data_IF_749225731555
#
_entry.id   IF_749225731555
#
_cell.length_a   1.000
_cell.length_b   1.000
_cell.length_c   1.000
_cell.angle_alpha   90.00
_cell.angle_beta   90.00
_cell.angle_gamma   90.00
#
_symmetry.space_group_name_H-M   'P 1'
#
loop_
_entity.id
_entity.type
_entity.pdbx_description
1 polymer ?
#
# COMPACT_ATOMS: atom_id res chain seq x y z
N UNK A 1 -18.88 -1.89 10.62
CA UNK A 1 -17.87 -2.73 9.69
C UNK A 1 -16.66 -1.51 10.23
N UNK A 2 -15.34 -2.03 11.25
CA UNK A 2 -14.23 -0.99 11.65
C UNK A 2 -13.19 -1.67 9.97
N UNK A 3 -12.70 -0.55 9.84
CA UNK A 3 -11.63 -0.33 8.75
C UNK A 3 -10.63 -0.46 9.39
N UNK A 4 -9.51 -1.50 9.12
CA UNK A 4 -7.94 -1.45 9.96
C UNK A 4 -6.95 -1.39 8.65
N UNK A 5 -5.90 -0.75 8.67
CA UNK A 5 -5.05 -0.54 7.50
C UNK A 5 -3.85 -0.96 8.30
N UNK A 6 -2.94 -2.05 7.26
CA UNK A 6 -1.90 -2.47 7.63
C UNK A 6 -1.19 -1.69 6.10
N UNK A 7 -0.13 -1.02 6.43
CA UNK A 7 0.64 -0.48 5.62
C UNK A 7 1.82 -0.52 6.09
N UNK A 8 3.13 -0.14 5.09
CA UNK A 8 4.66 -0.51 5.17
C UNK A 8 4.84 -0.82 3.76
N UNK A 9 6.57 -0.23 3.46
CA UNK A 9 6.95 -0.47 2.83
C UNK A 9 7.59 -1.43 2.22
N UNK A 10 8.62 -1.76 0.67
CA UNK A 10 8.92 -3.15 1.11
C UNK A 10 9.94 -3.49 2.25
N UNK A 11 10.33 -4.89 1.97
CA UNK A 11 10.93 -5.05 3.24
C UNK A 11 10.66 -5.23 5.02
N UNK A 12 9.11 -5.16 5.22
CA UNK A 12 8.92 -5.00 6.22
C UNK A 12 8.41 -6.13 7.20
N UNK A 13 8.14 -7.27 6.60
CA UNK A 13 7.46 -8.23 6.87
C UNK A 13 6.05 -8.18 6.76
N UNK A 14 5.65 -6.79 6.19
CA UNK A 14 3.72 -7.18 6.02
C UNK A 14 3.18 -8.44 5.23
N UNK A 15 3.49 -9.14 4.20
CA UNK A 15 2.90 -10.47 3.52
C UNK A 15 2.79 -11.46 4.72
N UNK A 16 3.96 -11.22 5.57
CA UNK A 16 3.64 -12.55 6.99
C UNK A 16 2.71 -11.95 7.67
N UNK A 17 2.09 -10.96 8.14
CA UNK A 17 1.44 -10.48 9.11
C UNK A 17 0.26 -10.18 8.71
N UNK A 18 -0.29 -10.11 7.21
CA UNK A 18 -1.24 -10.44 6.21
C UNK A 18 -1.95 -11.53 6.47
N UNK A 19 -1.28 -12.50 5.84
CA UNK A 19 -0.65 -13.93 5.97
C UNK A 19 -1.56 -14.67 7.37
N UNK A 20 -0.98 -13.94 8.42
CA UNK A 20 -1.09 -14.40 9.73
C UNK A 20 -2.56 -13.92 10.08
N UNK A 21 -3.16 -12.42 9.98
CA UNK A 21 -4.50 -12.76 10.23
C UNK A 21 -5.29 -12.82 9.37
N UNK A 22 -5.13 -13.49 8.21
CA UNK A 22 -5.86 -14.35 6.80
C UNK A 22 -5.96 -15.52 7.94
N UNK A 23 -5.08 -16.49 8.57
CA UNK A 23 -5.25 -17.68 8.69
C UNK A 23 -5.99 -17.81 9.97
N UNK A 24 -6.26 -16.36 11.09
CA UNK A 24 -6.99 -16.34 12.41
C UNK A 24 -8.79 -16.20 11.58
N UNK A 25 -8.77 -16.01 10.56
CA UNK A 25 -10.46 -16.30 10.11
C UNK A 25 -10.96 -14.55 9.82
N UNK A 26 -9.45 -13.57 9.52
CA UNK A 26 -10.11 -12.27 9.58
C UNK A 26 -9.97 -12.17 8.06
N UNK A 27 -11.16 -10.99 7.65
CA UNK A 27 -11.44 -10.79 6.25
C UNK A 27 -10.21 -9.43 5.43
N UNK A 28 -9.56 -9.78 4.74
CA UNK A 28 -8.52 -8.75 4.42
C UNK A 28 -8.43 -8.64 2.66
N UNK A 29 -8.47 -7.13 2.52
CA UNK A 29 -8.48 -7.05 1.12
C UNK A 29 -7.81 -7.47 0.11
N UNK A 30 -7.94 -7.79 -1.31
CA UNK A 30 -7.24 -8.46 -1.99
C UNK A 30 -5.73 -7.23 -2.60
N UNK A 31 -4.93 -7.84 -2.74
CA UNK A 31 -3.84 -7.47 -3.64
C UNK A 31 -3.61 -7.26 -4.48
N UNK A 32 -4.01 -6.00 -4.67
CA UNK A 32 -4.24 -5.54 -6.17
C UNK A 32 -2.91 -5.08 -7.12
N UNK A 33 -2.16 -5.02 -6.81
CA UNK A 33 -1.03 -4.39 -7.44
C UNK A 33 -0.04 -6.44 -8.30
N UNK A 34 -0.41 -7.21 -7.56
CA UNK A 34 -0.34 -8.22 -8.25
C UNK A 34 -1.32 -8.40 -9.36
N UNK A 35 -2.76 -8.31 -8.97
CA UNK A 35 -3.91 -8.48 -10.02
C UNK A 35 -3.63 -7.28 -11.44
N UNK A 36 -3.06 -6.17 -11.04
CA UNK A 36 -2.72 -4.98 -11.99
C UNK A 36 -1.67 -5.75 -12.56
N UNK A 37 -0.55 -6.02 -12.07
CA UNK A 37 0.84 -6.34 -12.73
C UNK A 37 0.25 -7.28 -13.55
N UNK A 38 -0.24 -9.02 -13.28
CA UNK A 38 -0.61 -10.29 -13.95
C UNK A 38 -1.43 -9.83 -15.25
N UNK A 39 -2.51 -8.76 -14.78
CA UNK A 39 -3.08 -8.82 -15.98
C UNK A 39 -2.61 -7.98 -17.56
N UNK A 40 -1.49 -6.99 -16.90
CA UNK A 40 -0.83 -6.47 -17.70
C UNK A 40 0.49 -7.16 -18.63
N UNK A 41 0.91 -8.19 -17.71
CA UNK A 41 1.63 -9.50 -18.34
C UNK A 41 0.74 -9.98 -19.21
N UNK A 42 -0.33 -10.40 -19.04
CA UNK A 42 -1.23 -10.94 -19.91
C UNK A 42 -1.48 -10.56 -21.37
N UNK A 43 -1.78 -8.96 -20.99
CA UNK A 43 -1.76 -8.49 -22.25
C UNK A 43 -0.35 -7.79 -23.15
N UNK A 44 0.35 -8.38 -22.44
CA UNK A 44 1.97 -8.07 -22.91
C UNK A 44 2.75 -7.24 -22.87
N UNK A 45 2.27 -6.40 -21.61
CA UNK A 45 2.92 -5.50 -21.10
C UNK A 45 3.63 -5.46 -19.63
N UNK A 46 5.08 -6.28 -19.64
CA UNK A 46 5.85 -7.00 -18.72
C UNK A 46 6.06 -5.63 -18.15
N UNK A 47 6.56 -5.59 -16.68
CA UNK A 47 6.83 -4.49 -15.99
C UNK A 47 6.36 -3.17 -16.17
N UNK A 48 4.75 -3.01 -16.44
CA UNK A 48 4.01 -1.94 -16.73
C UNK A 48 4.47 -1.03 -15.75
N UNK A 49 4.54 -1.03 -14.62
CA UNK A 49 4.43 -0.17 -13.37
C UNK A 49 5.54 0.75 -13.49
N UNK A 50 7.02 0.15 -14.85
CA UNK A 50 8.62 0.76 -14.89
C UNK A 50 8.09 1.76 -15.67
N UNK A 51 7.31 0.88 -16.92
CA UNK A 51 7.14 1.49 -18.27
C UNK A 51 6.23 2.76 -18.36
N UNK A 52 5.27 2.60 -17.63
CA UNK A 52 4.10 3.54 -17.00
C UNK A 52 3.67 3.63 -15.93
N UNK A 53 4.72 4.15 -14.91
CA UNK A 53 4.58 4.66 -13.52
C UNK A 53 3.06 5.16 -13.41
N UNK A 54 2.99 6.34 -14.02
CA UNK A 54 1.76 7.38 -13.61
C UNK A 54 0.28 6.61 -13.66
N UNK A 55 0.62 5.71 -14.97
CA UNK A 55 -0.84 5.56 -15.42
C UNK A 55 -1.27 4.62 -14.61
N UNK A 56 0.14 3.66 -13.97
CA UNK A 56 -0.28 2.14 -13.46
C UNK A 56 -0.33 2.97 -11.62
N UNK A 57 -0.33 3.89 -11.21
CA UNK A 57 -0.17 4.47 -10.26
C UNK A 57 -1.70 5.25 -9.44
N UNK A 58 -2.05 5.63 -11.14
CA UNK A 58 -3.43 6.03 -10.98
C UNK A 58 -4.77 4.98 -11.29
N UNK A 59 -4.11 3.96 -12.03
CA UNK A 59 -4.97 2.88 -11.59
C UNK A 59 -5.05 2.05 -10.37
N UNK A 60 -3.75 1.74 -9.94
CA UNK A 60 -3.74 1.03 -8.17
C UNK A 60 -4.57 2.10 -7.05
N UNK A 61 -4.35 3.31 -7.49
CA UNK A 61 -5.48 3.96 -6.61
C UNK A 61 -6.49 4.07 -6.78
N UNK A 62 -7.07 3.79 -7.85
CA UNK A 62 -8.55 3.90 -8.17
C UNK A 62 -9.40 2.43 -7.56
N UNK A 63 -8.42 1.53 -7.89
CA UNK A 63 -8.55 0.42 -7.53
C UNK A 63 -8.65 0.31 -5.86
N UNK A 64 -7.67 0.45 -5.42
CA UNK A 64 -7.59 0.62 -3.49
C UNK A 64 -8.92 1.53 -3.05
N UNK A 65 -8.99 2.71 -3.90
CA UNK A 65 -9.96 3.48 -3.69
C UNK A 65 -11.43 2.93 -3.77
N UNK A 66 -11.66 2.14 -4.51
CA UNK A 66 -13.05 1.13 -4.82
C UNK A 66 -12.85 0.05 -3.68
N UNK A 67 -11.88 -0.29 -3.44
CA UNK A 67 -11.98 -1.46 -2.25
C UNK A 67 -12.37 -0.61 -0.70
N UNK A 68 -11.69 0.55 -0.72
CA UNK A 68 -12.32 1.37 0.20
C UNK A 68 -13.84 1.62 0.37
N UNK A 69 -13.86 1.58 -0.53
CA UNK A 69 -15.50 2.56 -0.63
C UNK A 69 -16.75 0.63 -0.41
N UNK A 70 -16.01 0.01 -0.78
CA UNK A 70 -17.07 -1.01 -0.66
C UNK A 70 -17.47 -1.51 1.33
N UNK A 71 -18.79 -1.92 0.96
CA UNK A 71 -19.46 -2.71 1.93
C UNK A 71 -19.09 -4.41 2.35
N UNK A 72 -18.28 -4.71 3.39
CA UNK A 72 -18.35 -6.10 3.87
C UNK A 72 -19.04 -6.85 4.62
N UNK A 73 -19.60 -7.77 5.08
CA UNK A 73 -20.43 -8.35 6.11
C UNK A 73 -19.47 -9.09 6.86
N UNK A 74 -18.71 -8.26 7.37
CA UNK A 74 -18.27 -8.21 8.46
C UNK A 74 -17.86 -7.59 9.81
N UNK A 75 -17.53 -7.67 11.09
CA UNK A 75 -17.18 -6.83 11.90
C UNK A 75 -15.86 -5.80 11.74
N UNK A 76 -14.75 -6.37 10.80
CA UNK A 76 -13.32 -5.82 10.80
C UNK A 76 -13.23 -6.29 9.28
N UNK A 77 -12.15 -5.41 8.90
CA UNK A 77 -12.05 -5.30 7.59
C UNK A 77 -10.11 -5.08 7.76
N UNK A 78 -9.55 -6.03 7.09
CA UNK A 78 -8.09 -5.24 7.10
C UNK A 78 -7.39 -5.33 5.44
N UNK A 79 -7.41 -3.93 5.05
CA UNK A 79 -6.38 -3.48 3.87
C UNK A 79 -5.32 -3.76 3.86
N UNK A 80 -4.56 -4.47 3.38
CA UNK A 80 -3.88 -4.59 2.86
C UNK A 80 -2.94 -3.41 1.90
N UNK A 81 -2.39 -2.16 2.37
CA UNK A 81 -1.70 -1.11 1.83
C UNK A 81 -3.38 -0.19 1.67
N UNK A 82 -3.35 1.01 1.47
CA UNK A 82 -4.35 1.55 0.78
C UNK A 82 -4.19 2.48 -0.50
N UNK A 83 -5.31 3.76 -0.75
CA UNK A 83 -4.86 4.61 -1.57
C UNK A 83 -3.70 5.61 -1.62
N UNK A 84 -3.55 5.78 -0.22
CA UNK A 84 -2.63 7.13 0.27
C UNK A 84 -0.97 6.67 0.06
N UNK A 85 -1.04 5.10 0.04
CA UNK A 85 0.13 4.52 -0.15
C UNK A 85 0.84 4.66 -1.58
N UNK A 86 -0.17 5.06 -2.86
CA UNK A 86 0.30 5.39 -4.02
C UNK A 86 0.59 6.72 -3.75
N UNK A 87 -0.17 7.34 -3.21
CA UNK A 87 0.53 9.54 -3.75
C UNK A 87 1.65 9.60 -2.68
N UNK A 88 2.32 8.56 -1.56
CA UNK A 88 3.81 8.62 -1.25
C UNK A 88 4.54 8.07 -2.17
N UNK A 89 4.07 7.16 -2.70
CA UNK A 89 5.38 6.69 -3.78
C UNK A 89 5.28 7.25 -4.89
N UNK A 90 4.27 8.68 -5.76
CA UNK A 90 4.61 9.49 -6.25
C UNK A 90 5.38 10.20 -5.68
N UNK A 91 5.32 10.65 -4.26
CA UNK A 91 6.21 11.71 -4.28
C UNK A 91 7.45 11.16 -3.57
N UNK A 92 8.00 10.01 -3.45
CA UNK A 92 8.89 9.27 -3.63
C UNK A 92 9.80 9.47 -4.73
N UNK A 93 8.43 9.36 -5.97
CA UNK A 93 9.40 9.15 -7.22
C UNK A 93 9.25 10.19 -7.90
N UNK A 94 8.97 11.98 -7.29
CA UNK A 94 8.85 13.06 -6.99
C UNK A 94 8.04 13.57 -8.56
N UNK A 95 6.93 12.58 -8.39
CA UNK A 95 5.81 13.02 -9.61
C UNK A 95 5.09 13.53 -9.09
N UNK A 96 4.76 14.22 -9.90
CA UNK A 96 3.45 15.39 -9.77
C UNK A 96 1.74 14.72 -9.23
N UNK A 97 1.64 14.63 -8.51
CA UNK A 97 -0.16 13.90 -8.09
C UNK A 97 -1.44 14.57 -8.60
N UNK A 98 -1.76 13.93 -9.77
CA UNK A 98 -2.76 14.49 -10.03
C UNK A 98 -4.14 15.01 -8.92
N UNK A 99 -4.73 16.41 -9.09
CA UNK A 99 -5.57 16.94 -8.49
C UNK A 99 -6.85 15.76 -8.02
N UNK A 100 -7.47 15.43 -8.62
CA UNK A 100 -8.72 14.66 -8.47
C UNK A 100 -8.00 13.51 -7.31
N UNK A 101 -7.05 12.84 -7.54
CA UNK A 101 -6.50 11.67 -6.78
C UNK A 101 -6.37 12.65 -5.27
N UNK A 102 -6.05 13.12 -5.08
CA UNK A 102 -5.94 14.10 -3.74
C UNK A 102 -7.12 14.73 -3.18
N UNK A 103 -7.71 14.83 -4.04
CA UNK A 103 -9.32 15.54 -3.61
C UNK A 103 -10.23 13.95 -2.95
N UNK A 104 -10.00 12.95 -3.64
CA UNK A 104 -10.55 11.08 -3.36
C UNK A 104 -9.82 10.60 -2.12
N UNK A 105 -8.37 11.32 -1.96
CA UNK A 105 -7.78 10.91 -0.81
C UNK A 105 -8.55 11.70 0.89
N UNK A 106 -8.64 12.84 0.11
CA UNK A 106 -9.33 13.79 1.48
C UNK A 106 -10.54 12.99 2.12
N UNK A 107 -11.34 11.79 1.50
CA UNK A 107 -12.51 11.11 2.29
C UNK A 107 -12.23 9.90 2.51
N UNK A 108 -10.46 9.59 2.58
CA UNK A 108 -9.85 8.48 3.21
C UNK A 108 -9.86 8.47 4.67
N UNK A 109 -10.49 7.79 5.75
CA UNK A 109 -10.23 7.34 7.29
C UNK A 109 -10.46 5.95 7.45
N UNK A 110 -9.81 5.75 8.60
CA UNK A 110 -9.62 4.10 9.07
C UNK A 110 -10.09 4.39 10.61
N UNK A 111 -10.46 3.24 10.98
CA UNK A 111 -10.35 3.07 12.56
C UNK A 111 -9.51 3.36 13.39
N UNK A 112 -8.43 2.05 12.40
CA UNK A 112 -7.09 1.99 13.09
C UNK A 112 -6.17 2.07 11.68
N UNK A 113 -5.12 2.22 12.15
CA UNK A 113 -3.70 2.61 10.90
C UNK A 113 -2.42 1.54 11.54
N UNK A 114 -1.79 1.26 11.18
CA UNK A 114 -0.94 -0.10 11.48
C UNK A 114 0.48 0.41 10.17
N UNK A 115 1.54 0.44 10.84
CA UNK A 115 2.47 0.82 9.74
C UNK A 115 4.02 -0.25 10.59
N UNK A 116 4.29 -0.95 9.37
CA UNK A 116 5.45 -1.84 9.57
C UNK A 116 6.57 -1.30 9.01
N UNK A 117 7.91 -1.18 10.00
CA UNK A 117 9.33 -0.42 9.40
C UNK A 117 10.15 -0.76 8.67
N UNK A 118 10.70 -0.93 7.82
CA UNK A 118 11.88 -1.51 7.41
C UNK A 118 12.81 -1.96 8.32
N UNK A 119 12.84 -3.64 7.84
CA UNK A 119 13.74 -4.31 9.14
C UNK A 119 14.86 -4.98 7.83
N UNK A 120 15.87 -4.84 8.01
CA UNK A 120 17.27 -5.38 7.73
C UNK A 120 17.62 -6.27 7.55
N UNK A 121 17.27 -7.51 8.98
CA UNK A 121 17.38 -8.56 8.74
C UNK A 121 16.72 -9.57 7.99
N UNK A 122 15.23 -9.38 7.82
CA UNK A 122 14.35 -9.35 7.40
C UNK A 122 14.27 -9.24 5.14
N UNK A 123 15.24 -8.74 4.95
CA UNK A 123 14.96 -8.02 3.73
C UNK A 123 15.53 -8.60 2.67
N UNK A 124 14.99 -8.70 1.94
CA UNK A 124 15.48 -10.02 0.89
C UNK A 124 15.68 -9.14 -0.61
N UNK A 125 16.83 -9.22 -1.27
CA UNK A 125 16.82 -8.09 -2.71
C UNK A 125 16.19 -9.36 -3.65
N UNK A 126 15.22 -9.65 -4.18
CA UNK A 126 15.04 -10.57 -5.52
C UNK A 126 15.06 -9.87 -6.66
N UNK A 127 14.13 -10.20 -7.44
CA UNK A 127 13.77 -9.84 -8.91
C UNK A 127 12.70 -9.36 -8.85
N UNK A 128 11.68 -9.29 -7.46
CA UNK A 128 10.66 -8.80 -7.62
C UNK A 128 11.11 -7.60 -6.89
N UNK A 129 11.75 -7.40 -6.29
CA UNK A 129 11.69 -6.23 -5.38
C UNK A 129 12.80 -5.53 -5.98
N UNK A 130 12.87 -4.01 -6.57
CA UNK A 130 13.63 -3.61 -7.15
C UNK A 130 14.80 -2.16 -6.21
N UNK A 131 13.94 -1.95 -4.84
CA UNK A 131 14.25 -1.10 -4.08
C UNK A 131 15.21 -1.59 -3.26
N UNK A 132 16.37 -0.96 -2.77
CA UNK A 132 17.55 -1.01 -2.13
C UNK A 132 16.91 -0.97 -0.54
N UNK A 133 17.31 -1.06 0.84
CA UNK A 133 17.24 -1.15 1.76
C UNK A 133 17.09 0.81 2.51
N UNK A 134 18.21 1.13 1.47
CA UNK A 134 17.65 2.31 1.50
C UNK A 134 16.80 3.46 1.15
N UNK A 135 16.45 2.89 0.05
CA UNK A 135 15.31 3.15 -0.77
C UNK A 135 14.12 2.37 0.02
N UNK A 136 14.11 1.65 0.93
CA UNK A 136 12.54 1.25 1.63
C UNK A 136 12.81 1.75 2.41
N UNK A 137 14.09 2.67 3.33
CA UNK A 137 13.70 3.51 4.19
C UNK A 137 13.06 4.63 4.08
N UNK A 138 13.64 5.27 2.43
CA UNK A 138 12.91 6.72 2.35
C UNK A 138 11.43 6.47 2.13
N UNK A 139 10.79 5.65 1.48
CA UNK A 139 9.37 5.04 1.11
C UNK A 139 8.79 5.46 2.39
N UNK A 140 9.69 4.73 3.38
CA UNK A 140 8.82 4.53 4.73
C UNK A 140 8.63 5.61 5.48
N UNK A 141 9.58 7.16 5.09
CA UNK A 141 9.45 8.53 5.41
C UNK A 141 8.20 9.04 5.11
N UNK A 142 8.12 8.63 3.25
CA UNK A 142 7.28 9.09 2.81
C UNK A 142 5.74 8.57 3.09
N UNK A 143 6.05 7.19 3.18
CA UNK A 143 4.68 7.03 3.90
C UNK A 143 4.14 7.95 4.97
N UNK A 144 4.69 7.46 6.07
CA UNK A 144 4.48 8.51 6.97
C UNK A 144 3.87 10.22 7.02
N UNK A 145 4.85 10.66 6.14
CA UNK A 145 4.35 12.22 5.80
C UNK A 145 3.24 12.05 5.17
N UNK A 146 2.53 11.32 4.26
CA UNK A 146 1.79 11.49 3.63
C UNK A 146 0.76 11.20 4.49
N UNK A 147 0.58 10.27 5.52
CA UNK A 147 -0.68 9.71 6.34
C UNK A 147 -1.02 10.92 7.01
N UNK A 148 0.23 11.83 7.50
CA UNK A 148 0.35 12.67 8.96
C UNK A 148 -0.45 13.71 7.92
N UNK A 149 -0.31 14.47 6.53
CA UNK A 149 -0.66 15.02 5.76
C UNK A 149 -2.38 15.15 5.69
N UNK A 150 -2.71 13.60 5.68
CA UNK A 150 -4.13 13.69 5.64
C UNK A 150 -4.62 13.46 6.89
N UNK A 151 -4.06 13.51 8.16
CA UNK A 151 -4.72 13.79 9.02
C UNK A 151 -4.60 12.43 10.18
N UNK A 152 -4.09 11.18 8.93
CA UNK A 152 -4.13 9.60 10.22
C UNK A 152 -3.15 9.52 10.65
N UNK A 153 -3.96 9.11 11.69
CA UNK A 153 -2.83 8.53 12.84
C UNK A 153 -1.85 6.80 12.56
N UNK A 154 -0.70 6.81 12.25
CA UNK A 154 -0.09 5.53 12.02
C UNK A 154 0.35 5.01 13.42
N UNK A 155 -0.26 4.08 13.59
CA UNK A 155 0.40 3.18 14.82
C UNK A 155 1.61 2.05 14.30
N UNK A 156 2.70 2.76 15.14
CA UNK A 156 4.12 1.48 14.66
C UNK A 156 3.79 0.14 15.55
N UNK A 157 4.22 -1.03 14.46
CA UNK A 157 4.45 -2.24 14.59
C UNK A 157 5.74 -2.69 14.88
N UNK A 158 6.16 -2.96 16.36
CA UNK A 158 7.77 -3.08 16.34
C UNK A 158 8.02 -4.35 15.70
N UNK A 159 9.57 -4.37 15.30
CA UNK A 159 10.64 -5.62 14.61
C UNK A 159 10.41 -6.59 15.73
N UNK A 160 9.77 -7.75 15.50
CA UNK A 160 9.94 -8.81 16.97
C UNK A 160 10.48 -10.16 15.98
#
# INVERSE_FOLDING_TARGET
MSKILITGGPGTGKTSLINLIKEHGYLCSKEIVRDITKRKREDGHDQYFLSNPLSFSIELFNKRFEEFNKNYNSDYIFYDRGPLDVLAYLDFKKVNIPNDLNNKAKCINYDLSFILHPWQDIYVNDDVRYETFSECEEIHKNLVNKYKEFNIKLISVPNC
#
